data_IF_923009752326
#
_entry.id   IF_923009752326
#
_cell.length_a   1.000
_cell.length_b   1.000
_cell.length_c   1.000
_cell.angle_alpha   90.00
_cell.angle_beta   90.00
_cell.angle_gamma   90.00
#
_symmetry.space_group_name_H-M   'P 1'
#
loop_
_entity.id
_entity.type
_entity.pdbx_description
1 polymer ?
#
# COMPACT_ATOMS: atom_id res chain seq x y z
N UNK A 1 14.90 11.31 7.52
CA UNK A 1 13.80 10.87 8.69
C UNK A 1 12.82 11.97 8.65
N UNK A 2 11.63 11.77 7.76
CA UNK A 2 10.76 13.01 7.65
C UNK A 2 9.54 12.56 8.90
N UNK A 3 10.05 13.22 10.18
CA UNK A 3 8.83 13.04 11.05
C UNK A 3 7.74 13.11 10.96
N UNK A 4 7.02 12.34 11.68
CA UNK A 4 5.61 12.55 11.30
C UNK A 4 4.46 14.18 11.83
N UNK A 5 5.40 15.04 12.01
CA UNK A 5 5.32 16.18 11.98
C UNK A 5 4.37 16.79 10.72
N UNK A 6 5.29 16.13 9.75
CA UNK A 6 5.45 17.09 8.59
C UNK A 6 3.98 17.17 7.66
N UNK A 7 3.70 15.30 7.61
CA UNK A 7 3.08 15.02 6.86
C UNK A 7 1.56 15.29 7.53
N UNK A 8 1.18 16.06 9.00
CA UNK A 8 -0.26 16.41 9.06
C UNK A 8 -0.35 17.97 8.96
N UNK A 9 1.01 18.40 8.95
CA UNK A 9 0.38 19.61 8.30
C UNK A 9 0.01 19.61 7.04
N UNK A 10 0.23 19.29 5.64
CA UNK A 10 -0.22 18.98 4.47
C UNK A 10 -1.37 18.81 4.41
N UNK A 11 -1.96 17.87 5.36
CA UNK A 11 -3.59 17.55 5.73
C UNK A 11 -4.52 18.18 6.21
N UNK A 12 -3.46 19.75 6.61
CA UNK A 12 -5.00 20.47 7.38
C UNK A 12 -5.71 20.10 8.64
N UNK A 13 -4.65 18.86 9.45
CA UNK A 13 -4.88 18.51 10.56
C UNK A 13 -4.27 19.11 11.40
N UNK A 14 -4.88 19.23 13.03
CA UNK A 14 -4.54 20.16 13.74
C UNK A 14 -4.35 18.45 14.72
N UNK A 15 -3.02 18.03 15.74
CA UNK A 15 -2.89 17.36 16.26
C UNK A 15 -3.50 17.30 17.50
N UNK A 16 -3.45 16.18 18.27
CA UNK A 16 -4.40 15.91 19.85
C UNK A 16 -3.52 16.37 20.65
N UNK A 17 -4.02 17.56 21.51
CA UNK A 17 -3.09 18.09 22.58
C UNK A 17 -3.22 17.36 24.22
N UNK A 18 -4.36 16.17 23.98
CA UNK A 18 -4.38 15.23 25.42
C UNK A 18 -4.87 13.94 24.54
N UNK A 19 -4.51 12.47 25.24
CA UNK A 19 -4.13 11.60 25.52
C UNK A 19 -6.28 11.24 24.72
N UNK A 20 -7.02 11.62 25.86
CA UNK A 20 -8.48 10.85 25.03
C UNK A 20 -8.87 11.71 23.79
N UNK A 21 -8.05 12.48 23.84
CA UNK A 21 -8.71 13.63 22.29
C UNK A 21 -7.47 12.68 21.31
N UNK A 22 -6.50 12.21 21.29
CA UNK A 22 -5.88 11.45 20.79
C UNK A 22 -6.48 10.15 20.03
N UNK A 23 -7.00 9.09 21.48
CA UNK A 23 -7.59 7.96 21.10
C UNK A 23 -8.98 7.93 20.35
N UNK A 24 -9.78 9.25 20.60
CA UNK A 24 -11.00 9.94 19.87
C UNK A 24 -10.71 9.72 18.50
N UNK A 25 -9.25 10.20 18.32
CA UNK A 25 -9.39 10.44 16.58
C UNK A 25 -8.79 9.39 16.68
N UNK A 26 -8.10 8.34 16.48
CA UNK A 26 -7.68 7.07 16.30
C UNK A 26 -8.71 6.74 15.82
N UNK A 27 -9.81 6.08 16.83
CA UNK A 27 -11.26 6.03 16.33
C UNK A 27 -11.97 6.29 15.50
N UNK A 28 -12.16 7.38 15.00
CA UNK A 28 -12.41 8.28 14.05
C UNK A 28 -11.72 7.76 12.60
N UNK A 29 -10.25 7.42 12.36
CA UNK A 29 -9.67 7.41 11.30
C UNK A 29 -10.01 5.77 11.13
N UNK A 30 -10.33 4.73 12.09
CA UNK A 30 -10.41 3.42 12.19
C UNK A 30 -11.78 2.97 11.54
N UNK A 31 -12.61 4.03 12.13
CA UNK A 31 -14.10 4.14 11.10
C UNK A 31 -13.94 4.46 10.14
N UNK A 32 -13.26 5.19 9.43
CA UNK A 32 -13.33 5.83 8.59
C UNK A 32 -12.62 5.05 7.48
N UNK A 33 -11.38 4.13 7.45
CA UNK A 33 -10.71 3.11 7.02
C UNK A 33 -11.84 2.26 6.74
N UNK A 34 -12.91 1.44 7.66
CA UNK A 34 -13.84 1.01 7.73
C UNK A 34 -14.62 0.65 7.26
N UNK A 35 -15.61 2.13 7.25
CA UNK A 35 -16.26 2.37 6.37
C UNK A 35 -16.22 2.49 4.49
N UNK A 36 -14.56 2.85 3.93
CA UNK A 36 -14.28 2.47 2.85
C UNK A 36 -13.71 1.37 2.62
N UNK A 37 -13.61 0.28 2.99
CA UNK A 37 -13.37 -1.20 3.31
C UNK A 37 -14.78 -1.88 2.45
N UNK A 38 -16.03 -1.58 3.40
CA UNK A 38 -17.17 -1.86 2.92
C UNK A 38 -17.47 -1.32 2.18
N UNK A 39 -17.88 -0.16 1.85
CA UNK A 39 -18.64 0.65 0.85
C UNK A 39 -17.98 1.61 0.27
N UNK A 40 -16.51 1.84 0.27
CA UNK A 40 -16.35 2.72 -1.10
C UNK A 40 -15.98 3.88 -0.72
N UNK A 41 -15.84 4.62 -1.20
CA UNK A 41 -15.75 6.03 -1.18
C UNK A 41 -17.49 7.01 -0.93
N UNK A 42 -18.05 6.04 -1.89
CA UNK A 42 -19.69 6.78 -1.46
C UNK A 42 -20.17 6.44 0.26
N UNK A 43 -20.09 5.84 0.73
CA UNK A 43 -20.24 5.48 1.66
C UNK A 43 -19.81 6.37 2.78
N UNK A 44 -18.81 7.08 2.73
CA UNK A 44 -17.62 7.40 3.64
C UNK A 44 -18.34 9.04 3.51
N UNK A 45 -18.97 9.05 4.80
CA UNK A 45 -20.09 10.87 5.21
C UNK A 45 -19.54 10.90 6.42
N UNK A 46 -19.27 12.25 7.05
CA UNK A 46 -19.28 12.96 8.29
C UNK A 46 -20.04 11.91 9.17
N UNK A 47 -21.21 11.95 9.08
CA UNK A 47 -22.31 11.09 9.63
C UNK A 47 -21.97 9.59 10.12
N UNK A 48 -21.98 9.32 8.69
CA UNK A 48 -21.60 7.12 9.22
C UNK A 48 -20.08 7.28 9.91
N UNK A 49 -19.02 8.02 9.56
CA UNK A 49 -18.10 8.50 10.39
C UNK A 49 -18.33 8.23 12.17
N UNK A 50 -19.05 9.86 12.34
CA UNK A 50 -19.67 9.82 13.65
C UNK A 50 -19.95 8.76 14.55
N UNK A 51 -21.27 8.46 13.53
CA UNK A 51 -21.93 6.81 14.32
C UNK A 51 -21.13 5.60 14.51
N UNK A 52 -20.09 5.07 13.62
CA UNK A 52 -19.69 4.05 13.69
C UNK A 52 -18.52 4.34 14.98
N UNK A 53 -17.66 5.85 14.59
CA UNK A 53 -16.99 6.02 15.63
C UNK A 53 -17.20 6.55 17.17
N UNK A 54 -18.80 7.10 17.37
CA UNK A 54 -19.64 7.04 18.64
C UNK A 54 -19.35 8.10 19.12
N UNK A 55 -19.08 9.67 18.33
CA UNK A 55 -18.46 10.71 18.22
C UNK A 55 -19.41 11.49 17.95
N UNK A 56 -19.74 12.57 18.78
CA UNK A 56 -19.92 13.82 18.15
C UNK A 56 -19.49 14.46 16.71
N UNK A 57 -20.36 15.28 15.65
CA UNK A 57 -19.66 16.06 15.18
C UNK A 57 -18.39 17.21 15.29
N UNK A 58 -18.69 17.37 16.32
CA UNK A 58 -17.97 18.60 16.90
C UNK A 58 -16.16 18.21 16.67
N UNK A 59 -16.20 16.80 17.44
CA UNK A 59 -14.74 16.30 17.29
C UNK A 59 -14.31 15.81 15.57
N UNK A 60 -14.77 15.77 15.08
CA UNK A 60 -14.33 16.08 13.57
C UNK A 60 -13.71 17.26 13.39
N UNK A 61 -14.87 18.40 13.52
CA UNK A 61 -14.78 20.01 12.40
C UNK A 61 -13.71 20.38 14.02
N UNK A 62 -13.34 19.79 15.12
CA UNK A 62 -12.51 20.55 15.96
C UNK A 62 -10.86 20.06 15.33
N UNK A 63 -10.88 19.03 14.26
CA UNK A 63 -9.37 18.20 13.78
C UNK A 63 -9.55 18.68 12.17
N UNK A 64 -10.59 18.71 11.25
CA UNK A 64 -10.58 18.91 9.54
C UNK A 64 -11.68 19.84 9.70
N UNK A 65 -11.49 20.14 8.37
CA UNK A 65 -12.35 21.75 8.22
C UNK A 65 -13.05 21.06 6.97
N UNK A 66 -13.36 19.69 6.04
CA UNK A 66 -14.08 19.57 5.15
C UNK A 66 -13.52 18.09 5.36
N UNK A 67 -15.17 17.01 4.88
CA UNK A 67 -14.99 15.89 4.61
C UNK A 67 -13.78 15.17 3.73
N UNK A 68 -13.48 16.21 2.83
CA UNK A 68 -12.62 15.83 1.91
C UNK A 68 -10.99 15.87 2.86
N UNK A 69 -10.46 16.60 3.63
CA UNK A 69 -9.46 16.67 4.67
C UNK A 69 -9.73 15.40 5.33
N UNK A 70 -10.70 15.16 6.07
CA UNK A 70 -10.96 13.89 7.19
C UNK A 70 -10.80 12.72 5.89
N UNK A 71 -11.24 12.43 4.90
CA UNK A 71 -10.73 11.50 3.84
C UNK A 71 -9.82 11.26 3.97
N UNK A 72 -8.80 12.03 3.79
CA UNK A 72 -7.18 11.85 3.07
C UNK A 72 -6.57 11.69 4.72
N UNK A 73 -6.75 12.22 5.54
CA UNK A 73 -6.55 11.52 6.75
C UNK A 73 -6.79 10.19 7.13
N UNK A 74 -8.16 9.44 6.87
CA UNK A 74 -8.19 8.40 7.02
C UNK A 74 -7.48 7.53 5.99
N UNK A 75 -7.07 7.82 4.53
CA UNK A 75 -5.90 7.67 3.33
C UNK A 75 -5.13 7.11 4.00
N UNK A 76 -4.04 8.14 4.57
CA UNK A 76 -2.81 7.99 5.32
C UNK A 76 -2.86 7.32 5.95
N UNK A 77 -4.08 6.82 7.34
CA UNK A 77 -3.88 5.98 8.33
C UNK A 77 -4.01 5.07 7.44
N UNK A 78 -4.64 4.50 6.33
CA UNK A 78 -4.78 2.99 5.80
C UNK A 78 -3.41 2.84 5.53
N UNK A 79 -2.53 3.87 4.49
CA UNK A 79 -1.27 3.82 4.20
C UNK A 79 -0.35 3.46 5.21
N UNK A 80 -0.41 3.95 6.50
CA UNK A 80 0.00 3.74 7.43
C UNK A 80 0.36 2.42 8.04
N UNK A 81 -0.59 1.48 7.84
CA UNK A 81 -0.95 0.08 8.14
C UNK A 81 -0.03 -0.55 7.05
N UNK A 82 -0.18 -0.05 5.73
CA UNK A 82 0.58 -0.97 4.69
C UNK A 82 1.85 -1.23 5.35
N UNK A 83 2.69 0.71 4.84
CA UNK A 83 3.91 1.04 5.73
C UNK A 83 4.24 -0.16 6.61
N UNK A 84 3.70 -0.53 7.70
CA UNK A 84 3.90 -0.89 9.02
C UNK A 84 4.54 -2.95 8.41
N UNK A 85 3.76 -3.35 7.49
CA UNK A 85 3.77 -4.27 6.90
C UNK A 85 5.28 -4.38 6.20
N UNK A 86 5.01 -3.25 5.42
CA UNK A 86 6.57 -3.36 4.14
C UNK A 86 7.81 -2.92 5.01
N UNK A 87 7.99 -2.57 5.99
CA UNK A 87 9.24 -2.65 7.03
C UNK A 87 9.96 -3.86 6.86
N UNK A 88 9.56 -4.76 6.63
CA UNK A 88 9.92 -6.20 6.04
C UNK A 88 10.98 -5.66 5.22
N UNK A 89 10.69 -5.06 4.04
CA UNK A 89 11.82 -4.73 3.26
C UNK A 89 13.63 -4.53 3.61
N UNK A 90 12.67 -3.48 5.17
CA UNK A 90 13.99 -2.55 5.47
C UNK A 90 14.74 -3.42 6.60
N UNK A 91 14.51 -4.68 6.77
CA UNK A 91 15.29 -5.92 7.40
C UNK A 91 15.98 -6.47 6.77
N UNK A 92 17.28 -5.94 7.20
CA UNK A 92 18.71 -6.96 6.21
C UNK A 92 18.86 -8.55 6.51
N UNK A 93 18.56 -8.42 7.81
CA UNK A 93 18.66 -10.27 7.94
C UNK A 93 17.25 -10.65 7.63
N UNK A 94 16.62 -10.81 7.50
CA UNK A 94 15.31 -11.42 6.51
C UNK A 94 15.91 -11.84 5.17
N UNK A 95 16.64 -10.83 4.20
CA UNK A 95 17.04 -11.36 3.34
C UNK A 95 18.62 -12.19 3.38
N UNK A 96 19.25 -11.27 3.83
CA UNK A 96 20.88 -12.02 4.00
C UNK A 96 20.88 -13.74 3.57
N UNK A 97 21.85 -14.02 3.12
CA UNK A 97 22.17 -15.10 2.58
C UNK A 97 21.16 -16.22 1.79
N UNK A 98 20.18 -15.37 1.31
CA UNK A 98 19.97 -15.77 0.48
C UNK A 98 20.41 -15.62 -1.09
N UNK A 99 20.19 -16.80 -2.01
CA UNK A 99 20.20 -16.79 -3.42
C UNK A 99 19.38 -15.84 -4.08
N UNK A 100 19.92 -15.07 -5.09
CA UNK A 100 19.27 -14.44 -6.04
C UNK A 100 18.18 -14.69 -6.37
N UNK A 101 17.75 -15.96 -6.99
CA UNK A 101 16.52 -16.58 -7.44
C UNK A 101 15.25 -16.95 -6.34
N UNK A 102 15.74 -17.35 -5.14
CA UNK A 102 15.18 -17.54 -4.01
C UNK A 102 14.97 -15.99 -3.24
N UNK A 103 15.52 -15.30 -3.46
CA UNK A 103 15.31 -13.92 -2.88
C UNK A 103 14.21 -13.14 -3.64
N UNK A 104 14.02 -13.31 -4.75
CA UNK A 104 13.14 -12.55 -5.97
C UNK A 104 12.24 -13.26 -5.66
N UNK A 105 11.99 -14.57 -5.31
CA UNK A 105 10.86 -15.43 -5.06
C UNK A 105 10.06 -15.03 -3.54
N UNK A 106 11.12 -14.74 -2.50
CA UNK A 106 10.66 -14.64 -1.50
C UNK A 106 9.73 -12.77 -1.07
N UNK A 107 10.71 -12.15 -1.86
CA UNK A 107 10.27 -10.60 -2.09
C UNK A 107 9.09 -10.58 -2.63
N UNK A 108 8.87 -11.08 -3.96
CA UNK A 108 7.80 -10.86 -4.62
C UNK A 108 6.10 -11.06 -4.09
N UNK A 109 6.78 -12.77 -3.40
CA UNK A 109 5.79 -13.43 -1.86
C UNK A 109 5.10 -12.80 -1.34
N UNK A 110 6.14 -11.73 -0.69
CA UNK A 110 5.99 -11.10 0.49
C UNK A 110 5.14 -9.41 0.32
N UNK A 111 5.69 -9.22 -0.98
CA UNK A 111 5.03 -7.97 -1.77
C UNK A 111 3.36 -8.41 -1.90
N UNK A 112 3.15 -9.32 -2.60
CA UNK A 112 2.08 -10.17 -2.97
C UNK A 112 1.09 -10.39 -1.71
N UNK A 113 1.84 -10.99 -0.39
CA UNK A 113 0.93 -11.31 1.02
C UNK A 113 0.43 -9.63 1.44
N UNK A 114 1.25 -8.98 1.03
CA UNK A 114 1.45 -7.31 1.98
C UNK A 114 -0.20 -6.97 1.17
N UNK A 115 -0.72 -6.92 -0.32
CA UNK A 115 -1.87 -6.53 -0.96
C UNK A 115 -2.51 -7.37 -0.38
N UNK A 116 -2.36 -9.06 -0.23
CA UNK A 116 -3.62 -9.70 -0.02
C UNK A 116 -4.61 -9.18 1.03
N UNK A 117 -3.26 -9.16 2.44
CA UNK A 117 -3.79 -8.49 3.73
C UNK A 117 -4.67 -7.47 3.40
N UNK A 118 -4.30 -6.69 2.79
CA UNK A 118 -4.72 -4.75 2.90
C UNK A 118 -5.61 -4.63 1.80
N UNK A 119 -5.65 -5.90 0.74
CA UNK A 119 -7.19 -6.01 -0.78
C UNK A 119 -7.97 -5.11 0.18
N UNK A 120 -8.47 -5.20 1.58
CA UNK A 120 -10.48 -4.64 1.48
C UNK A 120 -10.11 -3.18 1.34
N UNK A 121 -8.81 -2.39 1.93
CA UNK A 121 -8.76 -1.23 1.92
C UNK A 121 -7.99 -0.42 0.23
N UNK A 122 -7.04 -1.49 -0.21
CA UNK A 122 -6.67 -1.25 -1.21
C UNK A 122 -7.52 -1.00 -2.39
N UNK A 123 -8.63 -1.75 -2.24
CA UNK A 123 -9.73 -1.73 -3.62
C UNK A 123 -10.53 -0.54 -4.14
N UNK A 124 -10.96 0.11 -2.82
CA UNK A 124 -11.22 1.30 -3.27
C UNK A 124 -10.61 2.35 -3.68
N UNK A 125 -9.37 2.48 -3.05
CA UNK A 125 -8.44 3.59 -3.21
C UNK A 125 -7.98 3.55 -4.79
N UNK A 126 -7.63 2.68 -5.29
CA UNK A 126 -6.82 1.70 -6.58
C UNK A 126 -8.30 2.41 -7.58
N UNK A 127 -9.96 1.87 -7.09
CA UNK A 127 -10.43 2.60 -8.26
C UNK A 127 -11.14 3.73 -8.21
N UNK A 128 -10.57 4.66 -6.81
CA UNK A 128 -10.92 6.29 -6.93
C UNK A 128 -9.75 6.85 -7.28
N UNK A 129 -8.22 6.09 -7.50
CA UNK A 129 -7.11 6.85 -8.02
C UNK A 129 -7.50 7.56 -9.33
N UNK A 130 -8.11 6.81 -10.24
CA UNK A 130 -8.35 7.73 -11.48
C UNK A 130 -9.41 8.82 -11.71
N UNK A 131 -9.96 9.15 -10.87
CA UNK A 131 -10.93 10.24 -10.69
C UNK A 131 -10.17 11.57 -9.57
N UNK A 132 -9.57 11.03 -8.45
CA UNK A 132 -9.22 11.52 -7.30
C UNK A 132 -7.76 11.93 -7.61
N UNK A 133 -7.03 13.11 -7.87
CA UNK A 133 -5.99 13.87 -8.10
C UNK A 133 -5.21 13.62 -6.90
N UNK A 134 -5.42 14.26 -5.97
CA UNK A 134 -4.27 14.02 -4.56
C UNK A 134 -4.76 12.69 -3.97
N UNK A 135 -5.43 11.68 -4.17
CA UNK A 135 -5.13 10.69 -4.10
C UNK A 135 -3.93 9.11 -5.22
N UNK A 136 -4.46 9.93 -6.36
CA UNK A 136 -3.59 9.30 -7.29
C UNK A 136 -1.56 9.95 -7.10
N UNK A 137 -1.93 11.50 -6.46
CA UNK A 137 -0.42 12.15 -6.60
C UNK A 137 0.37 11.31 -4.98
N UNK A 138 -0.76 10.80 -3.88
CA UNK A 138 0.06 10.35 -3.54
C UNK A 138 0.06 8.98 -3.01
N UNK A 139 -0.83 8.14 -4.09
CA UNK A 139 -0.48 6.81 -4.52
C UNK A 139 0.84 6.34 -4.82
N UNK A 140 0.94 7.87 -6.24
CA UNK A 140 2.56 7.59 -7.07
C UNK A 140 3.46 7.70 -5.85
N UNK A 141 3.54 8.80 -5.26
CA UNK A 141 4.65 8.77 -3.76
C UNK A 141 5.11 7.93 -3.21
N UNK A 142 3.57 7.08 -2.65
CA UNK A 142 3.97 5.56 -1.92
C UNK A 142 4.40 4.62 -2.90
N UNK A 143 4.31 4.58 -4.11
CA UNK A 143 4.38 3.31 -5.20
C UNK A 143 6.17 3.66 -5.32
N UNK A 144 6.31 4.68 -5.76
CA UNK A 144 7.94 5.05 -5.95
C UNK A 144 8.88 4.83 -4.52
N UNK A 145 8.23 5.03 -2.96
CA UNK A 145 9.10 4.46 -2.00
C UNK A 145 9.18 2.91 -1.78
N UNK A 146 7.81 2.40 -2.57
CA UNK A 146 8.08 0.94 -2.33
C UNK A 146 8.97 0.22 -3.26
N UNK A 147 8.58 0.50 -4.81
CA UNK A 147 9.68 0.79 -6.06
C UNK A 147 11.15 0.80 -5.08
N UNK A 148 11.73 1.98 -4.66
CA UNK A 148 12.63 1.85 -3.98
C UNK A 148 13.43 0.65 -2.91
N UNK A 149 12.29 0.36 -1.73
CA UNK A 149 13.10 -0.49 -1.43
C UNK A 149 12.76 -2.18 -1.47
N UNK A 150 12.24 -2.54 -3.08
CA UNK A 150 11.89 -3.46 -3.27
C UNK A 150 12.85 -3.41 -4.24
N UNK A 151 13.91 -2.46 -4.85
CA UNK A 151 14.60 -2.92 -5.84
C UNK A 151 15.77 -2.57 -4.97
N UNK A 152 16.22 -2.21 -3.90
CA UNK A 152 17.16 -1.94 -3.04
C UNK A 152 17.60 -3.69 -2.31
N UNK A 153 15.97 -4.18 -2.11
CA UNK A 153 16.61 -5.87 -1.58
C UNK A 153 17.11 -6.86 -2.80
N UNK A 154 16.22 -6.94 -3.79
CA UNK A 154 16.90 -7.45 -5.10
C UNK A 154 18.53 -7.19 -5.59
N UNK A 155 18.47 -5.63 -5.78
CA UNK A 155 19.75 -5.59 -6.00
C UNK A 155 20.91 -5.84 -4.86
N UNK A 156 21.11 -6.23 -4.22
CA UNK A 156 21.66 -7.07 -2.93
C UNK A 156 22.29 -8.50 -3.68
N UNK A 157 21.44 -9.24 -4.78
CA UNK A 157 22.21 -10.39 -5.27
C UNK A 157 22.13 -9.80 -6.83
N UNK A 158 22.57 -8.33 -7.19
CA UNK A 158 22.69 -8.16 -8.42
C UNK A 158 24.33 -8.99 -9.13
N UNK A 159 24.86 -9.09 -8.65
CA UNK A 159 25.76 -10.09 -9.11
C UNK A 159 25.49 -11.60 -9.70
N UNK A 160 24.50 -11.87 -9.06
CA UNK A 160 23.88 -12.94 -9.82
C UNK A 160 22.50 -12.65 -11.00
N UNK A 161 22.48 -11.87 -11.47
CA UNK A 161 21.05 -11.17 -12.20
C UNK A 161 21.87 -11.09 -13.76
N UNK A 162 21.72 -11.94 -14.77
CA UNK A 162 21.90 -12.48 -15.93
C UNK A 162 21.42 -10.63 -17.10
N UNK A 163 20.60 -9.85 -16.47
CA UNK A 163 20.25 -8.98 -17.38
C UNK A 163 21.38 -7.98 -17.45
N UNK A 164 22.03 -7.31 -18.52
CA UNK A 164 23.10 -6.48 -18.81
C UNK A 164 22.75 -4.68 -18.18
N UNK A 165 21.24 -4.31 -17.42
CA UNK A 165 21.06 -3.40 -16.93
C UNK A 165 20.20 -4.35 -15.52
N UNK A 166 21.12 -4.55 -14.24
CA UNK A 166 20.25 -5.32 -13.13
C UNK A 166 19.19 -4.36 -12.87
N UNK A 167 19.28 -3.13 -12.68
CA UNK A 167 18.79 -2.39 -11.97
C UNK A 167 17.51 -1.79 -12.48
N UNK A 168 17.40 -1.15 -13.57
CA UNK A 168 16.58 -1.11 -14.59
C UNK A 168 15.53 -2.41 -14.75
N UNK A 169 16.32 -3.52 -14.99
CA UNK A 169 15.51 -4.81 -15.24
C UNK A 169 14.82 -5.26 -13.64
N UNK A 170 15.29 -5.41 -12.63
CA UNK A 170 14.65 -5.16 -11.45
C UNK A 170 13.01 -3.80 -11.22
N UNK A 171 13.53 -3.15 -11.31
CA UNK A 171 12.57 -1.58 -11.92
C UNK A 171 11.36 -2.10 -12.37
N UNK A 172 11.52 -2.78 -13.97
CA UNK A 172 10.61 -3.05 -14.48
C UNK A 172 9.96 -4.06 -14.02
N UNK A 173 10.37 -5.38 -13.84
CA UNK A 173 10.24 -6.05 -12.49
C UNK A 173 8.81 -5.88 -11.70
N UNK A 174 9.24 -5.02 -10.44
CA UNK A 174 8.63 -4.07 -9.66
C UNK A 174 7.03 -3.88 -10.36
N UNK A 175 7.69 -3.11 -11.11
CA UNK A 175 6.87 -2.36 -12.00
C UNK A 175 5.47 -3.53 -12.78
N UNK A 176 6.28 -4.99 -13.02
CA UNK A 176 4.81 -5.89 -13.93
C UNK A 176 4.46 -6.70 -12.70
N UNK A 177 4.98 -6.72 -11.73
CA UNK A 177 4.55 -7.19 -10.34
C UNK A 177 3.32 -6.27 -9.52
N UNK A 178 3.91 -5.27 -9.91
CA UNK A 178 2.61 -3.73 -9.03
C UNK A 178 1.63 -3.46 -9.66
N UNK A 179 1.63 -3.90 -11.48
CA UNK A 179 0.52 -3.37 -12.03
C UNK A 179 -0.60 -5.07 -12.38
N UNK A 180 0.19 -5.87 -11.96
CA UNK A 180 -0.94 -7.17 -12.02
C UNK A 180 -1.44 -7.54 -10.44
N UNK A 181 -0.72 -7.10 -9.01
CA UNK A 181 -1.00 -7.05 -7.89
C UNK A 181 -2.04 -5.77 -7.95
N UNK A 182 -2.38 -5.00 -7.86
CA UNK A 182 -3.37 -3.54 -8.68
C UNK A 182 -4.18 -3.78 -9.32
N UNK A 183 -4.59 -4.67 -10.43
CA UNK A 183 -5.65 -5.09 -11.19
C UNK A 183 -6.16 -6.60 -10.46
N UNK A 184 -5.38 -7.00 -10.33
CA UNK A 184 -6.46 -8.18 -8.86
C UNK A 184 -6.71 -7.68 -8.27
N UNK A 185 -6.44 -6.56 -6.89
CA UNK A 185 -6.84 -5.85 -6.46
C UNK A 185 -8.25 -5.42 -6.68
N UNK A 186 -7.68 -4.38 -7.70
CA UNK A 186 -9.12 -3.18 -8.05
C UNK A 186 -10.29 -4.16 -8.56
N UNK A 187 -10.23 -5.02 -9.98
CA UNK A 187 -11.01 -5.70 -10.81
C UNK A 187 -11.24 -7.28 -10.39
N UNK A 188 -10.57 -7.86 -9.71
CA UNK A 188 -10.87 -8.91 -9.30
C UNK A 188 -9.64 -10.10 -9.91
N UNK A 189 -9.69 -11.28 -9.48
CA UNK A 189 -9.10 -12.30 -9.83
C UNK A 189 -9.44 -12.74 -11.57
N UNK A 190 -10.51 -12.38 -11.94
CA UNK A 190 -11.79 -13.00 -13.10
C UNK A 190 -11.21 -11.90 -13.80
N UNK A 191 -11.06 -10.66 -13.93
CA UNK A 191 -10.74 -9.56 -14.89
C UNK A 191 -10.22 -9.57 -16.08
N UNK A 192 -9.13 -10.28 -16.15
CA UNK A 192 -8.10 -10.23 -17.10
C UNK A 192 -7.73 -11.57 -17.52
N UNK A 193 -7.93 -12.83 -16.47
CA UNK A 193 -7.82 -14.15 -17.33
C UNK A 193 -9.16 -14.90 -16.33
N UNK A 194 -9.38 -16.46 -16.84
CA UNK A 194 -9.47 -17.12 -16.05
C UNK A 194 -9.55 -17.35 -14.64
N UNK A 195 -9.97 -17.54 -13.55
CA UNK A 195 -9.64 -17.34 -11.84
C UNK A 195 -8.36 -18.19 -11.40
N UNK A 196 -7.30 -17.18 -11.43
CA UNK A 196 -6.02 -18.32 -10.79
C UNK A 196 -6.49 -18.53 -9.54
N UNK A 197 -6.13 -19.73 -8.63
CA UNK A 197 -6.01 -19.16 -7.02
C UNK A 197 -5.03 -18.32 -6.81
N UNK A 198 -5.18 -18.03 -5.86
CA UNK A 198 -3.69 -16.71 -5.06
C UNK A 198 -2.83 -17.58 -5.22
N UNK A 199 -2.43 -19.00 -4.75
CA UNK A 199 -0.48 -19.09 -4.53
C UNK A 199 -0.43 -19.40 -6.64
N UNK A 200 -1.46 -19.99 -7.31
CA UNK A 200 -1.03 -20.26 -8.68
C UNK A 200 -0.64 -18.62 -9.17
N UNK A 201 -1.34 -17.85 -8.53
CA UNK A 201 -0.96 -15.96 -9.31
C UNK A 201 0.62 -15.96 -8.90
N UNK A 202 0.55 -15.74 -7.72
CA UNK A 202 1.79 -15.76 -7.18
C UNK A 202 3.38 -16.16 -7.30
N UNK A 203 2.72 -17.67 -7.93
CA UNK A 203 4.17 -18.54 -8.31
C UNK A 203 4.24 -18.34 -10.00
N UNK A 204 2.58 -17.41 -10.58
CA UNK A 204 3.41 -16.86 -12.01
C UNK A 204 4.05 -15.72 -12.02
N UNK A 205 3.61 -14.88 -10.86
CA UNK A 205 4.68 -13.69 -10.72
C UNK A 205 5.95 -13.88 -10.37
N UNK A 206 6.52 -14.94 -9.70
CA UNK A 206 7.42 -15.41 -9.11
C UNK A 206 8.90 -15.68 -10.34
N UNK A 207 7.63 -16.29 -10.56
CA UNK A 207 8.33 -17.30 -11.72
C UNK A 207 8.79 -16.71 -13.42
N UNK A 208 8.07 -15.58 -13.18
CA UNK A 208 7.89 -14.65 -14.05
C UNK A 208 9.35 -13.73 -14.06
N UNK A 209 9.46 -13.33 -12.97
CA UNK A 209 10.01 -12.51 -12.53
C UNK A 209 11.85 -12.96 -12.42
N UNK A 210 12.06 -14.20 -11.51
CA UNK A 210 12.92 -14.88 -12.42
C UNK A 210 13.43 -15.35 -13.28
N UNK A 211 12.69 -15.76 -14.35
CA UNK A 211 13.19 -15.76 -15.82
C UNK A 211 13.68 -14.59 -16.38
N UNK A 212 13.16 -13.34 -15.83
CA UNK A 212 13.65 -12.20 -16.66
C UNK A 212 14.66 -12.14 -16.20
N UNK A 213 15.06 -12.13 -15.01
CA UNK A 213 16.27 -11.22 -14.39
C UNK A 213 17.13 -12.65 -14.57
N UNK A 214 17.55 -13.67 -14.25
CA UNK A 214 18.36 -14.40 -14.28
C UNK A 214 18.14 -15.62 -15.88
N UNK A 215 18.05 -15.39 -16.49
CA UNK A 215 17.54 -16.05 -17.67
C UNK A 215 16.61 -17.51 -17.55
N UNK A 216 15.73 -17.85 -18.30
CA UNK A 216 15.06 -19.14 -18.34
C UNK A 216 16.27 -20.45 -18.74
N UNK A 217 15.96 -21.45 -18.27
CA UNK A 217 16.14 -22.66 -19.33
C UNK A 217 15.67 -22.81 -19.70
#
# INVERSE_FOLDING_TARGET
>A
VVTSTDRNSELAIRPPRQERTRQAWIRILEAGAAIIEEGGYEAFTIAAVCERAKVAPRAIYDRTTSKEALFLAVYEHGLSRIRADEEVFDREERWAGLDGRTLVVEAVAEFAGIFERHAAFLKPMVLLSGAHSEVYRRARAYTAQMADRFTAVVLGAAHEITHPDPETAVRLCFSTVFASLMMRVGYGPDFAAPAADTDAFVRHLTQTAVRYLFGGE
#
